data_IF_049992310647
#
_entry.id   IF_049992310647
#
_cell.length_a   1.000
_cell.length_b   1.000
_cell.length_c   1.000
_cell.angle_alpha   90.00
_cell.angle_beta   90.00
_cell.angle_gamma   90.00
#
_symmetry.space_group_name_H-M   'P 1'
#
loop_
_entity.id
_entity.type
_entity.pdbx_description
1 polymer ?
#
# COMPACT_ATOMS: atom_id res chain seq x y z
N UNK A 1 -45.56 9.81 -69.84
CA UNK A 1 -43.60 9.99 -69.30
C UNK A 1 -43.81 9.66 -68.00
N UNK A 2 -43.50 8.42 -67.64
CA UNK A 2 -43.65 8.08 -65.72
C UNK A 2 -42.35 8.01 -65.55
N UNK A 3 -41.54 9.06 -64.34
CA UNK A 3 -40.28 8.70 -64.26
C UNK A 3 -40.41 7.78 -62.38
N UNK A 4 -39.21 7.06 -63.07
CA UNK A 4 -39.21 5.61 -62.24
C UNK A 4 -38.38 6.46 -61.19
N UNK A 5 -38.36 6.51 -60.32
CA UNK A 5 -37.46 6.73 -59.22
C UNK A 5 -36.60 5.37 -58.38
N UNK A 6 -35.02 5.33 -58.44
CA UNK A 6 -34.63 4.11 -57.49
C UNK A 6 -34.53 4.15 -56.42
N UNK A 7 -34.79 3.64 -55.63
CA UNK A 7 -34.50 3.08 -53.85
C UNK A 7 -33.46 2.22 -54.03
N UNK A 8 -32.65 3.03 -53.16
CA UNK A 8 -31.56 1.86 -52.42
C UNK A 8 -31.90 1.67 -50.82
N UNK A 9 -32.43 0.07 -51.12
CA UNK A 9 -32.51 -0.32 -49.65
C UNK A 9 -31.25 -0.51 -48.97
N UNK A 10 -30.92 0.13 -47.74
CA UNK A 10 -29.33 -0.38 -46.46
C UNK A 10 -29.60 -1.15 -45.88
N UNK A 11 -29.21 -2.51 -45.86
CA UNK A 11 -29.38 -3.98 -45.33
C UNK A 11 -28.71 -4.86 -45.16
N UNK A 12 -27.12 -4.59 -46.00
CA UNK A 12 -26.56 -5.69 -45.91
C UNK A 12 -24.96 -5.27 -45.61
N UNK A 13 -24.74 -3.63 -44.51
CA UNK A 13 -23.67 -3.70 -44.23
C UNK A 13 -23.34 -4.05 -42.28
N UNK A 14 -24.49 -4.42 -41.74
CA UNK A 14 -24.95 -4.16 -40.34
C UNK A 14 -24.65 -5.87 -39.44
N UNK A 15 -24.66 -6.57 -40.80
CA UNK A 15 -24.52 -7.93 -40.16
C UNK A 15 -22.92 -8.94 -40.04
N UNK A 16 -22.04 -8.17 -40.94
CA UNK A 16 -21.36 -8.85 -40.97
C UNK A 16 -20.38 -8.48 -39.33
N UNK A 17 -20.56 -6.90 -39.57
CA UNK A 17 -19.60 -6.29 -38.10
C UNK A 17 -19.72 -7.07 -37.06
N UNK A 18 -21.32 -7.65 -36.55
CA UNK A 18 -21.56 -8.33 -35.26
C UNK A 18 -20.91 -9.72 -35.37
N UNK A 19 -20.74 -10.17 -36.25
CA UNK A 19 -20.30 -11.81 -36.02
C UNK A 19 -18.63 -11.70 -35.78
N UNK A 20 -18.06 -10.40 -36.59
CA UNK A 20 -17.03 -10.05 -36.12
C UNK A 20 -16.03 -9.78 -34.67
N UNK A 21 -17.34 -9.10 -34.12
CA UNK A 21 -17.26 -8.42 -32.76
C UNK A 21 -17.41 -9.60 -31.81
N UNK A 22 -17.90 -10.82 -32.29
CA UNK A 22 -18.00 -11.61 -30.76
C UNK A 22 -17.40 -12.68 -30.86
N UNK A 23 -16.66 -12.97 -31.99
CA UNK A 23 -15.31 -14.00 -32.07
C UNK A 23 -14.71 -13.35 -31.78
N UNK A 24 -14.34 -11.90 -31.62
CA UNK A 24 -13.18 -11.24 -30.86
C UNK A 24 -12.85 -11.46 -29.26
N UNK A 25 -14.31 -11.31 -28.83
CA UNK A 25 -14.61 -11.18 -27.39
C UNK A 25 -14.48 -12.67 -26.69
N UNK A 26 -14.75 -14.01 -27.53
CA UNK A 26 -14.42 -14.93 -27.50
C UNK A 26 -13.51 -15.66 -27.03
N UNK A 27 -12.21 -15.07 -28.16
CA UNK A 27 -10.44 -15.39 -27.88
C UNK A 27 -9.55 -14.65 -26.72
N UNK A 28 -10.26 -13.78 -26.30
CA UNK A 28 -9.97 -13.11 -25.02
C UNK A 28 -9.85 -13.74 -23.70
N UNK A 29 -10.53 -14.71 -23.25
CA UNK A 29 -11.17 -15.02 -22.15
C UNK A 29 -9.94 -16.90 -21.50
N UNK A 30 -9.52 -16.74 -22.42
CA UNK A 30 -8.31 -18.05 -21.86
C UNK A 30 -6.93 -17.42 -22.04
N UNK A 31 -6.31 -16.78 -21.21
CA UNK A 31 -5.03 -16.21 -20.92
C UNK A 31 -4.68 -17.15 -19.38
N UNK A 32 -5.08 -18.63 -19.58
CA UNK A 32 -4.62 -19.27 -18.47
C UNK A 32 -3.37 -19.13 -18.89
N UNK A 33 -2.60 -19.01 -17.41
CA UNK A 33 -0.79 -19.39 -17.19
C UNK A 33 -0.67 -20.72 -17.85
N UNK A 34 -0.06 -21.14 -18.43
CA UNK A 34 0.26 -22.37 -18.80
C UNK A 34 1.40 -22.38 -17.82
N UNK A 35 1.62 -22.22 -17.15
CA UNK A 35 2.64 -22.69 -15.69
C UNK A 35 3.25 -24.06 -16.78
N UNK A 36 4.26 -23.88 -17.66
CA UNK A 36 5.26 -25.15 -18.27
C UNK A 36 5.84 -25.93 -17.21
N UNK A 37 4.51 -26.47 -16.52
CA UNK A 37 4.90 -27.74 -15.88
C UNK A 37 5.95 -28.45 -16.41
N UNK A 38 7.29 -28.21 -15.76
CA UNK A 38 8.53 -29.21 -16.41
C UNK A 38 8.09 -30.73 -16.32
N UNK A 39 8.17 -31.48 -17.30
CA UNK A 39 7.12 -33.00 -17.15
C UNK A 39 7.99 -33.48 -15.88
N UNK A 40 7.42 -34.08 -15.11
CA UNK A 40 7.89 -35.06 -14.04
C UNK A 40 8.48 -36.41 -14.37
N UNK A 41 9.14 -36.48 -15.96
CA UNK A 41 9.28 -37.74 -16.49
C UNK A 41 10.81 -37.98 -16.34
N UNK A 42 10.96 -39.08 -16.28
CA UNK A 42 12.78 -39.48 -15.90
C UNK A 42 12.81 -40.47 -17.20
N UNK A 43 13.64 -40.46 -17.95
CA UNK A 43 14.27 -41.46 -18.69
C UNK A 43 15.31 -42.76 -17.75
N UNK A 44 15.03 -43.67 -17.63
CA UNK A 44 15.56 -45.06 -17.21
C UNK A 44 15.96 -45.88 -18.00
N UNK A 45 17.28 -46.86 -18.30
CA UNK A 45 17.47 -47.92 -19.16
C UNK A 45 18.18 -49.05 -18.15
N UNK A 46 18.02 -50.29 -17.92
CA UNK A 46 18.27 -51.28 -16.82
C UNK A 46 18.42 -52.51 -17.67
N UNK A 47 19.15 -53.56 -17.47
CA UNK A 47 19.38 -55.06 -17.56
C UNK A 47 18.33 -56.40 -16.86
N UNK A 48 18.20 -57.10 -17.61
CA UNK A 48 17.53 -58.13 -16.87
C UNK A 48 18.34 -58.76 -17.70
N UNK A 49 18.59 -60.51 -16.93
CA UNK A 49 18.92 -61.63 -16.84
C UNK A 49 18.03 -62.63 -16.26
N UNK A 50 17.39 -63.50 -16.86
CA UNK A 50 17.25 -65.00 -16.17
C UNK A 50 17.96 -65.96 -16.68
N UNK A 51 18.56 -66.67 -15.24
CA UNK A 51 18.87 -67.51 -14.85
C UNK A 51 20.74 -67.73 -15.60
N UNK A 52 21.04 -66.35 -15.42
CA UNK A 52 21.86 -66.00 -15.87
C UNK A 52 22.38 -65.23 -18.16
N UNK A 53 21.49 -65.82 -18.49
CA UNK A 53 21.24 -65.29 -19.58
C UNK A 53 20.23 -63.77 -19.94
N UNK A 54 20.44 -63.26 -20.81
CA UNK A 54 19.96 -62.03 -21.52
C UNK A 54 18.29 -62.42 -22.00
N UNK A 55 17.28 -61.78 -20.49
CA UNK A 55 15.79 -61.81 -21.04
C UNK A 55 15.45 -61.38 -22.32
N UNK A 56 14.77 -61.74 -23.27
CA UNK A 56 14.03 -61.18 -24.67
C UNK A 56 12.52 -61.83 -24.41
N UNK A 57 11.76 -60.44 -24.73
CA UNK A 57 10.32 -60.56 -24.60
C UNK A 57 9.47 -59.62 -23.77
N UNK A 58 8.44 -59.78 -23.25
CA UNK A 58 7.48 -58.62 -22.73
C UNK A 58 7.92 -59.44 -21.38
N UNK A 59 7.93 -58.25 -20.00
CA UNK A 59 8.27 -58.41 -19.00
C UNK A 59 6.76 -57.68 -18.22
N UNK A 60 7.11 -57.91 -17.01
CA UNK A 60 6.27 -56.93 -16.41
C UNK A 60 7.30 -56.44 -15.11
N UNK A 61 7.05 -55.19 -15.18
CA UNK A 61 7.85 -54.19 -14.54
C UNK A 61 7.12 -53.56 -12.87
N UNK A 62 7.33 -53.41 -12.06
CA UNK A 62 7.37 -52.06 -11.14
C UNK A 62 8.17 -51.80 -10.72
N UNK A 63 8.12 -50.17 -10.64
CA UNK A 63 9.21 -49.09 -9.52
C UNK A 63 8.50 -48.26 -8.22
N UNK A 64 9.54 -48.35 -7.65
CA UNK A 64 9.62 -47.01 -6.53
C UNK A 64 10.91 -46.45 -6.64
N UNK A 65 10.80 -45.27 -6.29
CA UNK A 65 11.72 -44.10 -5.53
C UNK A 65 11.97 -44.16 -3.94
N UNK A 66 12.88 -44.72 -3.34
CA UNK A 66 12.69 -44.79 -2.11
C UNK A 66 14.46 -44.41 -1.59
N UNK A 67 14.39 -44.17 0.01
CA UNK A 67 15.45 -43.54 0.31
C UNK A 67 16.72 -44.33 -0.08
N UNK A 68 18.33 -44.14 1.11
CA UNK A 68 18.61 -44.46 0.95
C UNK A 68 18.80 -46.43 1.78
N UNK A 69 18.22 -46.92 2.42
CA UNK A 69 18.05 -47.94 3.30
C UNK A 69 16.90 -48.41 2.07
N UNK A 70 15.95 -48.35 1.54
CA UNK A 70 15.02 -48.49 0.86
C UNK A 70 13.75 -48.94 2.00
N UNK A 71 13.59 -48.58 2.83
CA UNK A 71 12.46 -48.58 4.07
C UNK A 71 11.41 -47.20 4.05
N UNK A 72 11.60 -46.52 2.98
CA UNK A 72 10.91 -45.18 3.06
C UNK A 72 10.78 -45.06 1.21
N UNK A 73 9.49 -45.04 0.80
CA UNK A 73 8.92 -45.22 -0.51
C UNK A 73 8.81 -43.46 -0.79
N UNK A 74 9.17 -42.60 -1.28
CA UNK A 74 8.97 -41.62 -2.36
C UNK A 74 7.94 -40.96 -3.22
N UNK A 75 8.29 -42.39 -3.74
CA UNK A 75 7.48 -42.23 -5.30
C UNK A 75 6.77 -43.66 -5.59
N UNK A 76 5.85 -44.26 -6.18
CA UNK A 76 5.94 -45.70 -6.77
C UNK A 76 5.03 -45.37 -8.45
N UNK A 77 5.50 -46.28 -9.00
CA UNK A 77 4.35 -46.13 -10.71
C UNK A 77 2.82 -45.69 -10.54
N UNK A 78 1.88 -47.15 -9.65
CA UNK A 78 1.12 -46.69 -9.17
C UNK A 78 0.72 -45.82 -7.78
N UNK A 79 1.42 -45.19 -7.23
CA UNK A 79 1.32 -44.80 -5.73
C UNK A 79 1.13 -45.73 -4.62
N UNK A 80 0.72 -46.85 -4.51
CA UNK A 80 0.82 -47.89 -3.52
C UNK A 80 1.42 -48.61 -2.39
N UNK A 81 3.29 -48.25 -3.21
CA UNK A 81 4.32 -48.39 -1.95
C UNK A 81 4.57 -47.04 -1.21
N UNK A 82 4.41 -47.10 -0.14
CA UNK A 82 4.58 -46.22 0.86
C UNK A 82 5.97 -46.37 1.65
N UNK A 83 6.40 -47.82 2.43
CA UNK A 83 7.53 -48.15 3.10
C UNK A 83 8.69 -49.01 2.54
N UNK A 84 8.78 -49.02 0.87
CA UNK A 84 9.87 -49.48 0.25
C UNK A 84 9.03 -50.68 0.06
N UNK A 85 7.72 -51.33 -0.21
CA UNK A 85 6.94 -52.48 -0.34
C UNK A 85 7.06 -51.86 -1.92
N UNK A 86 6.77 -53.75 -2.36
CA UNK A 86 6.64 -53.54 -3.81
C UNK A 86 5.19 -52.97 -4.11
N UNK A 87 4.91 -52.21 -5.22
CA UNK A 87 3.67 -51.49 -5.89
C UNK A 87 2.73 -52.45 -6.27
N UNK A 88 1.41 -52.34 -6.15
CA UNK A 88 0.45 -53.12 -6.37
C UNK A 88 0.28 -53.44 -8.05
N UNK A 89 0.66 -52.77 -8.95
CA UNK A 89 0.31 -52.68 -10.63
C UNK A 89 1.08 -52.50 -11.26
N UNK A 90 1.02 -53.34 -12.27
CA UNK A 90 2.53 -53.86 -13.12
C UNK A 90 2.49 -52.86 -14.28
N UNK A 91 3.92 -52.71 -14.44
CA UNK A 91 4.02 -51.92 -16.33
C UNK A 91 4.56 -52.99 -17.02
N UNK A 92 3.78 -53.07 -18.37
CA UNK A 92 4.77 -54.13 -19.25
C UNK A 92 5.47 -53.58 -20.42
N UNK A 93 6.81 -54.08 -20.27
CA UNK A 93 7.52 -53.71 -20.96
C UNK A 93 8.73 -54.35 -21.94
N UNK A 94 8.80 -54.01 -23.14
CA UNK A 94 9.47 -54.84 -23.98
C UNK A 94 10.96 -55.01 -24.01
N UNK A 95 11.48 -55.79 -24.01
CA UNK A 95 12.83 -56.35 -23.19
C UNK A 95 13.58 -57.12 -24.77
N UNK A 96 15.17 -56.39 -24.95
CA UNK A 96 15.52 -57.13 -25.84
C UNK A 96 16.92 -57.20 -25.90
N UNK A 97 17.71 -58.07 -26.13
CA UNK A 97 19.07 -58.44 -25.54
C UNK A 97 19.32 -58.20 -23.92
N UNK A 98 18.01 -58.60 -23.31
CA UNK A 98 18.17 -58.10 -21.63
C UNK A 98 18.04 -56.72 -21.75
N UNK A 99 17.75 -55.63 -22.70
CA UNK A 99 17.75 -54.04 -21.93
C UNK A 99 16.73 -53.76 -22.03
N UNK A 100 15.86 -52.75 -21.35
CA UNK A 100 14.80 -52.52 -21.41
C UNK A 100 14.80 -50.97 -20.84
N UNK A 101 13.82 -50.07 -21.51
CA UNK A 101 13.91 -48.36 -21.36
C UNK A 101 12.17 -47.86 -20.78
N UNK A 102 12.78 -47.22 -20.17
CA UNK A 102 11.10 -46.58 -19.31
C UNK A 102 11.18 -45.27 -18.84
N UNK A 103 9.87 -44.32 -19.46
CA UNK A 103 10.09 -42.93 -18.90
C UNK A 103 8.92 -43.31 -17.79
N UNK A 104 9.63 -43.19 -16.98
CA UNK A 104 8.80 -42.87 -15.31
C UNK A 104 8.19 -41.65 -14.83
N UNK A 105 6.74 -41.78 -14.74
CA UNK A 105 6.56 -40.47 -14.73
C UNK A 105 5.36 -40.31 -15.68
N UNK A 106 5.56 -41.02 -16.57
CA UNK A 106 4.76 -40.58 -18.03
C UNK A 106 3.47 -41.31 -18.58
N UNK A 107 3.26 -42.71 -18.53
CA UNK A 107 2.19 -43.77 -18.29
C UNK A 107 2.18 -44.15 -17.50
N UNK A 108 2.17 -43.52 -16.52
CA UNK A 108 1.99 -44.11 -14.85
C UNK A 108 1.87 -43.09 -13.73
N UNK A 109 1.77 -42.98 -12.84
CA UNK A 109 2.10 -41.90 -11.42
C UNK A 109 2.97 -40.76 -11.92
N UNK A 110 2.75 -39.66 -11.95
CA UNK A 110 3.66 -38.46 -12.20
C UNK A 110 4.48 -38.58 -10.74
N UNK A 111 5.85 -38.75 -11.65
CA UNK A 111 7.01 -38.08 -10.64
C UNK A 111 6.95 -36.98 -9.96
N UNK A 112 6.42 -36.81 -8.69
CA UNK A 112 6.95 -35.22 -7.88
C UNK A 112 7.70 -34.13 -7.92
N UNK A 113 7.87 -33.40 -8.67
CA UNK A 113 9.74 -32.46 -7.85
C UNK A 113 9.58 -32.89 -6.57
N UNK A 114 8.59 -32.81 -5.69
CA UNK A 114 8.98 -32.98 -3.80
C UNK A 114 9.63 -34.22 -3.48
N UNK A 115 9.52 -35.37 -4.28
CA UNK A 115 10.79 -36.52 -4.91
C UNK A 115 12.35 -36.21 -4.36
N UNK A 116 12.84 -35.10 -5.05
CA UNK A 116 13.70 -34.52 -5.17
C UNK A 116 14.45 -33.44 -4.07
N UNK A 117 13.31 -33.50 -3.24
CA UNK A 117 13.93 -32.77 -2.02
C UNK A 117 14.42 -33.67 -0.83
N UNK A 118 14.97 -35.05 -1.23
CA UNK A 118 15.84 -36.23 -0.32
C UNK A 118 16.68 -35.91 -0.95
N UNK A 119 17.82 -35.91 -0.67
CA UNK A 119 19.54 -35.76 -0.25
C UNK A 119 19.82 -37.29 -1.26
N UNK A 120 19.34 -38.83 -1.02
CA UNK A 120 19.48 -39.92 -1.49
C UNK A 120 17.76 -40.30 -2.56
N UNK A 121 17.71 -40.61 -3.27
CA UNK A 121 16.63 -40.96 -4.13
C UNK A 121 17.23 -42.05 -5.24
N UNK A 122 16.84 -43.34 -4.85
CA UNK A 122 17.04 -44.43 -5.40
C UNK A 122 16.07 -45.25 -6.22
N UNK A 123 15.92 -45.62 -7.54
CA UNK A 123 15.30 -46.54 -8.23
C UNK A 123 15.20 -48.01 -7.93
N UNK A 124 14.53 -48.44 -7.62
CA UNK A 124 14.03 -49.87 -6.56
C UNK A 124 13.07 -50.64 -8.05
N UNK A 125 13.59 -51.55 -8.45
CA UNK A 125 12.55 -52.21 -9.71
C UNK A 125 12.28 -53.43 -8.89
N UNK A 126 11.09 -54.10 -9.36
CA UNK A 126 10.51 -55.56 -9.59
C UNK A 126 10.26 -55.85 -10.88
N UNK A 127 10.25 -57.41 -11.07
CA UNK A 127 10.42 -57.69 -12.61
C UNK A 127 9.87 -59.24 -12.26
N UNK A 128 9.08 -59.42 -13.29
CA UNK A 128 8.47 -61.06 -13.74
C UNK A 128 8.76 -61.11 -15.54
N UNK A 129 9.13 -62.21 -15.79
CA UNK A 129 8.83 -62.91 -17.24
C UNK A 129 7.60 -63.44 -17.22
N UNK A 130 6.68 -63.60 -16.39
CA UNK A 130 5.30 -63.92 -16.54
C UNK A 130 5.60 -65.73 -16.20
N UNK A 131 6.04 -65.91 -15.88
CA UNK A 131 6.63 -66.96 -15.25
C UNK A 131 7.35 -67.62 -13.52
N UNK A 132 8.22 -67.16 -13.56
CA UNK A 132 8.86 -67.09 -12.47
C UNK A 132 8.56 -66.30 -11.47
N UNK A 133 7.18 -65.27 -11.16
CA UNK A 133 6.80 -64.47 -9.95
C UNK A 133 7.54 -63.20 -9.93
N UNK A 134 6.61 -62.27 -9.30
CA UNK A 134 7.41 -60.69 -9.01
C UNK A 134 8.73 -61.39 -8.04
N UNK A 135 9.71 -60.46 -9.04
CA UNK A 135 11.46 -60.11 -7.88
C UNK A 135 11.48 -58.85 -8.26
N UNK A 136 12.53 -58.94 -6.71
CA UNK A 136 13.29 -57.25 -6.24
C UNK A 136 14.39 -57.66 -7.23
N UNK A 137 14.78 -56.89 -7.85
CA UNK A 137 16.13 -56.56 -8.68
C UNK A 137 17.01 -55.54 -7.59
N UNK A 138 17.82 -56.34 -6.74
CA UNK A 138 19.19 -55.67 -6.42
C UNK A 138 20.82 -55.53 -6.49
N UNK A 139 21.40 -54.01 -6.73
CA UNK A 139 21.00 -53.17 -5.62
C UNK A 139 19.73 -52.16 -6.19
N UNK A 140 19.18 -51.11 -5.38
CA UNK A 140 18.75 -50.07 -5.99
C UNK A 140 19.72 -48.91 -6.06
N UNK A 141 19.21 -48.33 -7.83
CA UNK A 141 20.24 -47.50 -8.41
C UNK A 141 20.04 -46.29 -7.86
N UNK A 142 20.76 -45.05 -7.88
CA UNK A 142 20.59 -44.06 -7.54
C UNK A 142 20.84 -43.27 -9.01
N UNK A 143 19.70 -42.39 -8.20
CA UNK A 143 19.18 -41.77 -9.31
C UNK A 143 19.38 -40.02 -9.24
N UNK A 144 20.69 -39.72 -9.85
CA UNK A 144 21.73 -38.91 -9.39
C UNK A 144 21.63 -37.25 -10.57
N UNK A 145 20.92 -37.18 -11.34
CA UNK A 145 21.45 -36.55 -12.28
C UNK A 145 19.83 -35.38 -13.03
N UNK A 146 19.16 -35.66 -12.97
CA UNK A 146 17.93 -35.84 -13.88
C UNK A 146 16.80 -34.79 -13.23
N UNK A 147 16.95 -35.30 -11.62
CA UNK A 147 15.96 -34.50 -10.60
C UNK A 147 16.31 -33.25 -10.50
N UNK A 148 17.62 -32.95 -10.30
CA UNK A 148 18.14 -31.61 -9.56
C UNK A 148 17.87 -30.97 -10.75
N UNK A 149 17.65 -30.90 -11.74
CA UNK A 149 17.58 -29.83 -13.03
C UNK A 149 16.56 -29.20 -12.70
N UNK A 150 14.92 -30.02 -12.01
CA UNK A 150 13.88 -29.59 -11.88
C UNK A 150 13.78 -28.57 -10.87
N UNK A 151 14.89 -29.15 -10.07
CA UNK A 151 15.15 -27.75 -9.02
C UNK A 151 15.09 -26.20 -9.59
N UNK A 152 16.19 -26.02 -10.92
CA UNK A 152 16.19 -25.16 -11.37
C UNK A 152 14.63 -24.01 -11.77
N UNK A 153 13.42 -25.13 -11.96
CA UNK A 153 12.39 -24.31 -12.49
C UNK A 153 11.52 -23.98 -11.53
N UNK A 154 11.61 -24.89 -10.18
CA UNK A 154 10.71 -24.37 -9.24
C UNK A 154 11.37 -23.43 -8.39
N UNK A 155 12.80 -23.06 -8.04
CA UNK A 155 13.72 -22.52 -7.57
C UNK A 155 13.25 -20.65 -7.82
N UNK A 156 11.88 -20.74 -7.91
CA UNK A 156 11.97 -18.55 -8.34
C UNK A 156 11.01 -18.19 -8.27
N UNK A 157 9.99 -18.70 -7.54
CA UNK A 157 8.63 -17.46 -7.07
C UNK A 157 8.62 -17.43 -5.37
N UNK A 158 9.12 -16.26 -4.72
CA UNK A 158 8.60 -15.78 -3.33
C UNK A 158 6.77 -15.49 -3.81
N UNK A 159 5.65 -16.23 -3.60
CA UNK A 159 4.22 -15.86 -4.29
C UNK A 159 4.08 -14.61 -3.24
N UNK A 160 3.07 -14.18 -3.90
CA UNK A 160 2.49 -12.99 -3.04
C UNK A 160 2.19 -13.00 -1.57
N UNK A 161 2.44 -12.27 -0.84
CA UNK A 161 2.18 -12.26 0.63
C UNK A 161 3.12 -13.47 1.38
N UNK A 162 4.28 -14.53 0.66
CA UNK A 162 4.74 -15.70 1.36
C UNK A 162 5.95 -15.22 2.22
N UNK A 163 6.14 -14.01 2.65
CA UNK A 163 6.93 -13.51 3.42
C UNK A 163 5.85 -12.44 4.42
N UNK A 164 5.57 -13.79 5.38
CA UNK A 164 4.65 -12.62 6.46
C UNK A 164 6.06 -12.09 8.07
N UNK A 165 5.12 -11.46 8.85
CA UNK A 165 5.99 -11.04 9.97
C UNK A 165 6.89 -11.99 10.80
N UNK A 166 6.49 -13.28 10.74
CA UNK A 166 6.89 -15.06 11.43
C UNK A 166 8.36 -15.01 10.54
N UNK A 167 8.39 -15.11 9.47
CA UNK A 167 9.52 -15.15 8.91
C UNK A 167 10.49 -13.95 8.57
N UNK A 168 10.37 -12.98 9.46
CA UNK A 168 11.13 -11.96 9.17
C UNK A 168 11.70 -12.04 11.05
N UNK A 169 13.00 -12.14 11.36
CA UNK A 169 13.26 -12.48 12.47
C UNK A 169 13.27 -10.86 13.12
N UNK A 170 13.12 -10.60 14.32
CA UNK A 170 13.47 -9.51 15.26
C UNK A 170 14.79 -9.10 14.60
N UNK A 171 15.03 -7.78 14.59
CA UNK A 171 16.32 -7.10 13.97
C UNK A 171 17.15 -7.77 12.22
N UNK A 172 15.90 -8.58 11.88
CA UNK A 172 16.59 -9.31 10.21
C UNK A 172 16.76 -7.90 9.37
N UNK A 173 16.51 -7.12 9.43
CA UNK A 173 16.06 -5.88 8.50
C UNK A 173 16.66 -4.77 9.50
N UNK A 174 17.97 -4.07 9.13
CA UNK A 174 18.81 -3.23 9.67
C UNK A 174 19.00 -2.24 8.82
N UNK A 175 19.68 -0.84 9.17
CA UNK A 175 19.84 -0.01 8.93
C UNK A 175 20.89 -0.04 7.24
N UNK A 176 21.81 -0.92 7.57
CA UNK A 176 22.65 -1.50 6.91
C UNK A 176 22.36 -1.96 5.42
N UNK A 177 21.21 -2.76 5.78
CA UNK A 177 20.57 -3.65 4.62
C UNK A 177 19.08 -2.42 4.13
N UNK A 178 19.01 -1.48 4.42
CA UNK A 178 18.34 -0.22 3.77
C UNK A 178 19.17 0.52 3.21
N UNK A 179 19.62 0.94 2.34
CA UNK A 179 20.80 1.82 1.81
C UNK A 179 19.96 3.48 1.97
N UNK A 180 20.80 4.01 2.41
CA UNK A 180 19.99 5.63 2.07
C UNK A 180 19.17 6.15 -0.05
N UNK A 181 18.17 6.57 1.27
CA UNK A 181 16.94 6.62 -0.43
C UNK A 181 16.58 5.49 -0.80
N UNK A 182 17.05 4.26 -0.67
CA UNK A 182 16.56 3.36 -1.16
C UNK A 182 14.74 3.04 -0.85
N UNK A 183 14.56 3.33 0.12
CA UNK A 183 12.84 4.13 0.15
C UNK A 183 12.29 5.23 0.09
N UNK A 184 11.68 5.55 -1.25
CA UNK A 184 11.04 6.75 -1.78
C UNK A 184 9.93 6.91 -1.07
N UNK A 185 9.57 8.16 -1.37
CA UNK A 185 8.11 8.20 -0.72
C UNK A 185 6.87 7.67 -1.81
N UNK A 186 7.06 7.37 -2.81
CA UNK A 186 6.46 6.47 -3.79
C UNK A 186 6.48 5.14 -3.21
N UNK A 187 7.51 4.51 -2.76
CA UNK A 187 7.52 3.10 -2.13
C UNK A 187 6.77 3.01 -0.91
N UNK A 188 6.55 4.13 -0.13
CA UNK A 188 6.05 4.24 1.40
C UNK A 188 4.14 4.63 0.96
N UNK A 189 4.01 3.66 -0.40
CA UNK A 189 2.41 3.98 -0.57
C UNK A 189 1.26 3.71 0.18
N UNK A 190 1.07 4.00 1.05
CA UNK A 190 0.47 3.71 2.05
C UNK A 190 -1.34 3.46 1.32
N UNK A 191 -1.59 2.09 1.11
CA UNK A 191 -2.76 2.16 0.08
C UNK A 191 -3.51 2.24 1.63
N UNK A 192 -3.95 3.59 1.86
CA UNK A 192 -5.38 3.39 2.73
C UNK A 192 -6.48 3.15 2.14
N UNK A 193 -7.14 1.67 2.74
CA UNK A 193 -8.35 1.05 1.98
C UNK A 193 -9.32 2.26 2.66
N UNK A 194 -9.61 2.95 1.98
CA UNK A 194 -11.34 3.46 1.74
C UNK A 194 -11.44 4.54 2.51
N UNK A 195 -10.79 5.17 3.51
CA UNK A 195 -10.95 6.03 4.54
C UNK A 195 -10.09 6.77 4.03
N UNK A 196 -10.83 8.35 4.04
CA UNK A 196 -9.64 9.27 3.89
C UNK A 196 -9.06 10.23 5.19
N UNK A 197 -8.53 8.64 5.74
CA UNK A 197 -7.59 9.11 7.21
C UNK A 197 -6.48 9.63 6.81
N UNK A 198 -5.90 9.76 5.16
CA UNK A 198 -4.47 9.60 5.01
C UNK A 198 -4.15 11.04 5.40
N UNK A 199 -2.77 10.84 6.87
CA UNK A 199 -2.41 11.40 7.00
C UNK A 199 -1.12 11.14 7.99
N UNK A 200 0.22 11.38 6.98
CA UNK A 200 1.17 10.70 8.01
C UNK A 200 2.31 11.30 8.69
N UNK A 201 0.89 12.16 9.43
CA UNK A 201 1.33 12.79 10.54
C UNK A 201 0.67 12.72 11.45
N UNK A 202 0.64 12.98 13.31
CA UNK A 202 -0.42 13.03 14.25
C UNK A 202 -0.32 14.34 14.57
N UNK A 203 -1.05 15.24 12.94
CA UNK A 203 -1.40 16.63 12.82
C UNK A 203 -2.57 16.39 11.42
N UNK A 204 -3.54 17.61 11.89
CA UNK A 204 -4.33 17.92 10.52
C UNK A 204 -4.55 19.38 10.49
N UNK A 205 -4.26 20.34 9.43
CA UNK A 205 -4.28 21.51 9.48
C UNK A 205 -5.30 22.01 8.46
N UNK A 206 -5.78 23.24 8.75
CA UNK A 206 -7.30 23.66 7.99
C UNK A 206 -6.69 25.21 8.03
N UNK A 207 -6.11 25.98 6.78
CA UNK A 207 -5.62 27.37 6.52
C UNK A 207 -6.87 28.14 5.65
N UNK A 208 -8.23 27.37 4.98
CA UNK A 208 -9.30 27.85 4.25
C UNK A 208 -10.13 28.65 4.91
N UNK A 209 -10.76 29.98 4.38
CA UNK A 209 -11.79 30.07 4.95
C UNK A 209 -13.35 29.11 5.16
N UNK A 210 -14.08 29.07 5.99
CA UNK A 210 -15.28 28.44 6.15
C UNK A 210 -15.47 27.33 6.97
N UNK A 211 -16.51 26.72 7.12
CA UNK A 211 -16.85 25.54 7.90
C UNK A 211 -16.32 23.70 7.38
N UNK A 212 -15.37 23.58 7.68
CA UNK A 212 -14.89 22.04 7.99
C UNK A 212 -15.07 20.59 8.72
N UNK A 213 -14.51 19.70 8.31
CA UNK A 213 -15.63 18.42 9.22
C UNK A 213 -14.05 17.65 9.37
N UNK A 214 -13.51 17.78 10.57
CA UNK A 214 -12.33 16.90 11.30
C UNK A 214 -13.48 15.37 12.08
N UNK A 215 -12.84 14.45 11.43
CA UNK A 215 -12.84 13.14 12.05
C UNK A 215 -12.11 12.80 12.79
N UNK A 216 -12.21 12.12 14.36
CA UNK A 216 -11.18 11.81 15.13
C UNK A 216 -11.22 10.45 14.55
N UNK A 217 -9.35 9.76 14.50
CA UNK A 217 -8.57 9.15 14.41
C UNK A 217 -9.08 7.84 14.86
N UNK A 218 -8.77 6.78 13.99
CA UNK A 218 -8.54 5.50 15.20
C UNK A 218 -7.88 5.61 15.99
N UNK A 219 -8.30 4.60 17.50
CA UNK A 219 -7.05 4.69 18.50
C UNK A 219 -7.27 5.96 18.97
N UNK A 220 -7.36 7.10 18.76
CA UNK A 220 -7.07 8.58 19.24
C UNK A 220 -8.33 8.83 20.45
N UNK A 221 -7.74 8.85 21.21
CA UNK A 221 -8.28 9.90 22.74
C UNK A 221 -8.34 10.89 22.84
N UNK A 222 -7.18 11.19 22.77
CA UNK A 222 -6.79 13.09 23.15
C UNK A 222 -6.47 13.30 21.76
N UNK A 223 -6.70 15.03 21.96
CA UNK A 223 -6.00 15.91 20.59
C UNK A 223 -5.70 17.07 21.34
N UNK A 224 -4.66 17.99 20.66
CA UNK A 224 -4.42 19.16 20.96
C UNK A 224 -4.66 20.06 20.01
N UNK A 225 -5.70 21.18 19.93
CA UNK A 225 -6.10 22.00 19.11
C UNK A 225 -5.34 23.29 19.10
N UNK A 226 -4.86 24.09 17.78
CA UNK A 226 -4.50 25.32 18.02
C UNK A 226 -4.98 26.10 17.00
N UNK A 227 -5.88 27.29 17.42
CA UNK A 227 -6.84 28.38 16.47
C UNK A 227 -6.33 29.92 16.77
N UNK A 228 -6.14 29.77 15.85
CA UNK A 228 -6.02 31.50 15.30
C UNK A 228 -7.20 32.18 14.48
N UNK A 229 -7.63 33.29 14.94
CA UNK A 229 -8.22 34.14 14.73
C UNK A 229 -8.00 34.38 12.98
N UNK A 230 -8.71 35.37 12.27
CA UNK A 230 -8.32 35.16 10.78
C UNK A 230 -7.96 37.51 11.40
N UNK A 231 -7.50 37.74 10.57
CA UNK A 231 -6.57 39.00 10.54
C UNK A 231 -8.20 40.37 10.18
N UNK A 232 -8.06 41.16 10.90
CA UNK A 232 -8.71 42.42 10.13
C UNK A 232 -8.05 43.00 8.57
N UNK A 233 -8.88 43.83 7.81
CA UNK A 233 -8.61 44.11 6.20
C UNK A 233 -7.69 45.74 6.77
N UNK A 234 -7.74 45.81 5.91
CA UNK A 234 -6.69 47.65 5.66
C UNK A 234 -7.50 48.61 5.06
N UNK A 235 -7.71 50.03 5.66
CA UNK A 235 -8.19 51.34 5.15
C UNK A 235 -7.05 51.79 4.25
N UNK A 236 -7.51 52.21 2.95
CA UNK A 236 -6.72 52.75 2.42
C UNK A 236 -6.15 54.10 2.49
N UNK A 237 -7.24 55.26 3.02
CA UNK A 237 -6.26 56.40 3.04
C UNK A 237 -5.72 56.64 4.32
N UNK A 238 -5.06 55.91 5.03
CA UNK A 238 -4.68 56.05 5.87
C UNK A 238 -3.87 55.26 6.21
N UNK A 239 -3.40 54.29 5.50
CA UNK A 239 -2.28 52.67 5.58
C UNK A 239 -2.75 52.08 7.13
N UNK A 240 -3.50 52.35 7.69
CA UNK A 240 -3.96 51.85 9.18
C UNK A 240 -4.33 50.38 9.17
N UNK A 241 -3.12 49.49 9.65
CA UNK A 241 -3.27 47.64 9.45
C UNK A 241 -4.50 47.59 10.51
N UNK A 242 -5.65 46.64 10.03
CA UNK A 242 -6.38 46.29 11.13
C UNK A 242 -5.57 45.53 11.76
N UNK A 243 -6.14 44.95 13.36
CA UNK A 243 -5.42 43.99 14.39
C UNK A 243 -5.47 42.82 13.88
N UNK A 244 -4.02 42.15 14.73
CA UNK A 244 -3.93 40.41 14.64
C UNK A 244 -5.57 39.88 15.16
N UNK A 245 -5.55 39.01 14.70
CA UNK A 245 -6.56 37.60 15.58
C UNK A 245 -5.82 37.03 16.64
N UNK A 246 -6.80 36.43 17.83
CA UNK A 246 -5.89 36.36 18.68
C UNK A 246 -5.63 34.44 18.57
N UNK A 247 -4.92 34.14 19.36
CA UNK A 247 -4.47 32.44 19.87
C UNK A 247 -5.19 31.69 21.01
N UNK A 248 -5.37 30.75 20.72
CA UNK A 248 -6.32 29.83 21.48
C UNK A 248 -5.75 28.41 21.27
N UNK A 249 -5.27 27.68 22.26
CA UNK A 249 -4.96 26.10 22.14
C UNK A 249 -5.33 25.04 23.44
N UNK A 250 -5.84 24.29 23.61
CA UNK A 250 -6.24 23.37 24.41
C UNK A 250 -6.69 21.84 23.96
N UNK A 251 -6.58 21.44 24.66
CA UNK A 251 -6.18 19.49 24.67
C UNK A 251 -8.35 19.03 25.04
N UNK A 252 -8.32 18.23 24.21
CA UNK A 252 -9.71 17.69 24.02
C UNK A 252 -9.57 16.11 24.24
N UNK A 253 -10.58 15.49 25.21
CA UNK A 253 -10.77 14.29 25.26
C UNK A 253 -11.72 13.66 24.10
N UNK A 254 -11.49 13.15 23.10
CA UNK A 254 -12.16 12.61 21.97
C UNK A 254 -12.19 11.02 22.11
N UNK A 255 -13.40 10.59 21.02
CA UNK A 255 -13.63 9.30 21.20
C UNK A 255 -13.52 9.14 19.60
N UNK A 256 -12.98 8.38 18.86
CA UNK A 256 -12.36 7.72 17.64
C UNK A 256 -13.98 7.86 17.04
N UNK A 257 -13.88 8.29 15.79
CA UNK A 257 -14.75 8.14 14.98
C UNK A 257 -15.68 9.29 15.25
N UNK A 258 -15.47 10.39 15.96
CA UNK A 258 -16.63 11.14 16.57
C UNK A 258 -16.28 12.75 15.40
N UNK A 259 -17.21 13.09 14.97
CA UNK A 259 -17.10 14.36 14.01
C UNK A 259 -17.12 15.61 14.75
N UNK A 260 -16.11 16.74 14.59
CA UNK A 260 -16.10 17.85 14.99
C UNK A 260 -15.79 19.05 13.85
N UNK A 261 -16.62 19.91 13.86
CA UNK A 261 -16.79 20.86 13.35
C UNK A 261 -15.46 22.13 13.19
N UNK A 262 -14.86 22.03 12.39
CA UNK A 262 -14.14 23.23 12.19
C UNK A 262 -13.97 24.44 11.50
N UNK A 263 -14.43 25.87 12.19
CA UNK A 263 -14.06 26.89 11.49
C UNK A 263 -13.36 27.65 11.48
N UNK A 264 -12.71 28.04 9.98
CA UNK A 264 -11.95 28.91 9.73
C UNK A 264 -12.37 30.14 9.30
N UNK A 265 -11.77 31.44 10.17
CA UNK A 265 -12.61 32.61 9.72
C UNK A 265 -11.58 33.24 8.79
N UNK A 266 -12.83 33.96 8.04
CA UNK A 266 -11.88 34.96 6.61
C UNK A 266 -11.49 35.62 7.02
N UNK A 267 -10.55 36.20 6.55
CA UNK A 267 -9.69 37.45 6.54
C UNK A 267 -10.28 38.39 5.96
N UNK A 268 -10.37 40.08 7.43
CA UNK A 268 -11.01 41.14 6.80
C UNK A 268 -10.80 41.72 5.29
N UNK A 269 -11.33 42.55 4.47
CA UNK A 269 -11.30 42.97 3.26
C UNK A 269 -10.39 43.94 3.23
N UNK A 270 -10.36 44.68 2.24
CA UNK A 270 -9.95 45.68 1.63
C UNK A 270 -10.80 46.81 1.44
N UNK A 271 -10.43 48.10 2.15
CA UNK A 271 -11.93 49.10 1.61
C UNK A 271 -11.39 50.17 1.19
N UNK A 272 -11.74 51.28 0.13
CA UNK A 272 -11.53 52.24 -0.16
C UNK A 272 -11.95 53.09 1.05
N UNK A 273 -13.42 53.06 1.73
CA UNK A 273 -13.74 53.74 2.37
C UNK A 273 -14.75 53.05 3.94
N UNK A 274 -14.32 53.82 4.67
CA UNK A 274 -14.74 53.25 6.28
C UNK A 274 -13.84 52.76 7.06
N UNK A 275 -13.95 51.53 8.12
CA UNK A 275 -13.73 51.39 8.89
C UNK A 275 -13.31 49.83 8.47
N UNK A 276 -12.15 49.57 8.53
CA UNK A 276 -11.41 48.10 7.61
C UNK A 276 -12.05 46.96 8.48
N UNK A 277 -12.95 46.28 7.49
CA UNK A 277 -13.63 44.80 8.10
C UNK A 277 -13.09 44.20 9.66
N UNK A 278 -13.28 43.80 10.21
CA UNK A 278 -12.79 42.64 10.81
C UNK A 278 -12.99 40.98 10.29
N UNK A 279 -11.40 40.85 11.33
CA UNK A 279 -11.25 38.86 10.39
C UNK A 279 -12.42 38.47 11.42
N UNK A 280 -13.23 37.50 10.45
CA UNK A 280 -13.71 35.96 11.28
C UNK A 280 -13.05 35.54 12.13
N UNK A 281 -14.11 34.56 13.14
CA UNK A 281 -13.32 34.40 14.33
C UNK A 281 -13.03 32.55 13.55
N UNK A 282 -11.91 32.23 14.57
CA UNK A 282 -11.88 30.79 14.07
C UNK A 282 -12.16 29.86 14.93
N UNK A 283 -12.50 28.87 15.08
CA UNK A 283 -13.14 27.47 16.39
C UNK A 283 -13.12 26.23 15.68
N UNK A 284 -13.30 25.39 16.99
CA UNK A 284 -13.61 23.58 16.94
C UNK A 284 -14.40 23.85 17.76
N UNK A 285 -14.97 22.88 17.70
CA UNK A 285 -16.63 22.37 18.30
C UNK A 285 -17.14 21.25 17.80
N UNK A 286 -17.38 20.64 19.38
CA UNK A 286 -17.81 19.04 18.92
C UNK A 286 -19.51 19.55 18.30
N UNK A 287 -19.75 18.55 17.26
CA UNK A 287 -21.40 18.51 16.68
C UNK A 287 -22.50 18.07 17.93
N UNK A 288 -21.72 17.14 18.68
CA UNK A 288 -23.09 17.02 20.55
C UNK A 288 -23.42 18.36 21.21
N UNK A 289 -24.45 18.48 21.63
CA UNK A 289 -25.00 19.11 22.66
C UNK A 289 -25.21 18.51 24.29
N UNK A 290 -24.39 19.48 25.08
CA UNK A 290 -23.45 20.97 24.79
C UNK A 290 -22.34 20.70 23.99
N UNK A 291 -22.47 21.43 23.16
CA UNK A 291 -21.26 21.87 22.85
C UNK A 291 -20.21 22.05 23.14
N UNK A 292 -18.44 21.76 23.33
CA UNK A 292 -17.16 21.71 23.45
C UNK A 292 -17.04 22.66 22.34
N UNK A 293 -16.30 23.66 22.60
CA UNK A 293 -15.74 24.69 21.81
C UNK A 293 -14.76 25.40 22.56
N UNK A 294 -13.79 25.25 21.05
CA UNK A 294 -12.84 26.84 21.28
C UNK A 294 -12.73 27.94 20.03
N UNK A 295 -12.86 28.82 20.48
CA UNK A 295 -12.72 29.92 20.10
C UNK A 295 -11.86 30.91 19.88
N UNK A 296 -11.06 31.63 18.79
CA UNK A 296 -10.20 32.42 18.92
C UNK A 296 -10.98 33.45 17.69
N UNK A 297 -11.08 35.21 18.21
CA UNK A 297 -11.17 35.99 17.65
C UNK A 297 -10.63 36.51 16.76
N UNK A 298 -11.31 36.74 15.67
CA UNK A 298 -10.80 37.91 14.59
C UNK A 298 -9.92 38.99 14.81
N UNK A 299 -9.26 39.52 14.28
CA UNK A 299 -8.67 40.96 14.45
C UNK A 299 -9.69 42.01 14.58
N UNK A 300 -9.18 43.10 15.22
CA UNK A 300 -10.48 43.88 15.13
C UNK A 300 -9.74 45.25 13.77
N UNK A 301 -10.63 46.02 13.62
CA UNK A 301 -10.46 47.60 12.71
C UNK A 301 -9.81 48.46 13.29
N UNK A 302 -8.80 49.06 12.66
CA UNK A 302 -8.33 50.04 12.40
C UNK A 302 -8.34 51.53 12.80
N UNK A 303 -9.36 51.98 12.62
CA UNK A 303 -10.13 53.13 13.14
C UNK A 303 -10.21 53.39 14.65
N UNK A 304 -10.22 54.05 15.46
CA UNK A 304 -10.43 54.46 16.69
C UNK A 304 -11.16 55.70 16.58
N UNK A 305 -12.18 55.90 16.87
CA UNK A 305 -13.84 56.87 16.75
C UNK A 305 -15.16 56.50 16.85
N UNK A 306 -15.26 55.39 17.18
CA UNK A 306 -16.54 54.81 18.27
C UNK A 306 -15.91 54.31 19.01
N UNK A 307 -15.65 55.16 20.30
CA UNK A 307 -14.63 54.54 21.54
C UNK A 307 -13.76 53.86 21.46
N UNK A 308 -12.40 53.92 21.48
CA UNK A 308 -11.57 53.00 21.88
C UNK A 308 -10.42 52.62 20.95
N UNK A 309 -9.16 52.32 21.12
CA UNK A 309 -8.03 51.86 20.74
C UNK A 309 -8.90 50.26 20.12
N UNK A 310 -8.64 49.89 19.03
CA UNK A 310 -9.09 48.82 18.38
C UNK A 310 -8.92 47.41 19.82
N UNK A 311 -10.23 47.11 20.04
CA UNK A 311 -10.62 46.05 21.10
C UNK A 311 -9.21 44.67 20.92
N UNK A 312 -8.67 44.69 21.85
CA UNK A 312 -7.54 43.53 21.49
C UNK A 312 -8.60 41.98 21.03
N UNK A 313 -8.26 41.51 19.71
CA UNK A 313 -8.75 40.22 19.71
C UNK A 313 -8.52 39.04 20.80
N UNK A 314 -9.46 38.65 21.56
CA UNK A 314 -9.40 37.68 22.93
C UNK A 314 -9.29 36.54 22.17
N UNK A 315 -8.40 35.51 22.95
CA UNK A 315 -8.52 34.16 22.91
C UNK A 315 -9.98 33.71 23.96
N UNK A 316 -9.97 32.44 23.57
CA UNK A 316 -11.45 31.57 24.06
C UNK A 316 -10.67 31.61 25.47
N UNK A 317 -11.86 32.17 26.65
CA UNK A 317 -11.62 32.49 28.12
C UNK A 317 -11.27 30.71 28.59
N UNK A 318 -11.35 30.22 27.65
CA UNK A 318 -11.24 28.30 28.74
C UNK A 318 -9.70 27.63 27.64
N UNK A 319 -9.78 28.90 27.23
CA UNK A 319 -8.29 27.70 26.45
C UNK A 319 -7.06 27.14 27.82
N UNK A 320 -6.20 26.13 27.38
CA UNK A 320 -5.09 25.97 28.38
C UNK A 320 -3.88 27.14 28.37
N UNK A 321 -3.67 27.81 27.06
CA UNK A 321 -3.09 28.84 26.63
C UNK A 321 -3.85 29.43 25.59
N UNK A 322 -4.19 30.74 25.56
CA UNK A 322 -4.52 32.10 25.05
C UNK A 322 -3.43 33.05 24.83
N UNK A 323 -3.63 33.81 23.89
CA UNK A 323 -3.35 35.33 23.62
C UNK A 323 -3.91 36.22 22.86
N UNK A 324 -3.90 37.24 23.07
CA UNK A 324 -4.70 38.36 22.71
C UNK A 324 -4.06 38.69 21.45
N UNK A 325 -4.80 38.93 20.02
CA UNK A 325 -4.12 39.64 19.28
C UNK A 325 -4.08 41.13 19.15
N UNK A 326 -2.62 41.45 19.09
CA UNK A 326 -2.66 42.88 19.17
C UNK A 326 -3.29 43.76 18.50
N UNK A 327 -2.84 45.34 19.34
CA UNK A 327 -3.66 46.20 17.68
C UNK A 327 -2.96 46.56 16.67
N UNK A 328 -2.01 46.59 16.20
CA UNK A 328 -1.11 46.80 15.23
C UNK A 328 -0.57 45.46 14.84
N UNK A 329 -0.09 45.45 13.51
CA UNK A 329 0.76 44.19 12.91
C UNK A 329 1.85 43.95 13.28
N UNK A 330 1.54 43.59 14.45
CA UNK A 330 3.06 42.48 15.25
C UNK A 330 2.55 41.10 15.29
N UNK A 331 3.72 40.72 15.02
CA UNK A 331 3.21 39.19 14.38
C UNK A 331 3.40 38.04 15.75
N UNK A 332 2.60 37.32 16.03
CA UNK A 332 2.86 36.36 17.56
C UNK A 332 3.55 34.94 17.28
N UNK A 333 4.41 35.65 17.71
CA UNK A 333 5.63 33.82 17.53
C UNK A 333 5.45 32.90 18.37
N UNK A 334 4.96 31.65 18.00
CA UNK A 334 4.27 30.49 19.00
C UNK A 334 5.77 29.93 18.26
N UNK A 335 6.96 29.54 19.65
CA UNK A 335 7.73 28.40 19.77
C UNK A 335 6.47 27.39 20.43
N UNK A 336 7.15 26.18 19.99
CA UNK A 336 6.73 24.74 20.36
C UNK A 336 7.72 23.73 20.51
N UNK A 337 7.67 23.63 21.83
CA UNK A 337 8.80 22.42 22.59
C UNK A 337 8.36 20.93 22.88
N UNK A 338 8.88 20.13 22.51
CA UNK A 338 10.11 19.80 21.45
C UNK A 338 9.74 19.96 19.99
N UNK A 339 10.29 20.18 19.01
CA UNK A 339 10.30 20.59 18.23
C UNK A 339 9.77 19.11 16.58
N UNK A 340 8.88 19.22 15.93
CA UNK A 340 8.37 18.47 15.27
C UNK A 340 9.79 17.95 14.07
N UNK A 341 10.32 18.34 13.56
CA UNK A 341 11.76 18.05 12.57
C UNK A 341 12.66 18.84 12.74
N UNK A 342 13.80 18.48 13.13
CA UNK A 342 15.28 18.62 12.72
C UNK A 342 15.52 18.01 11.41
N UNK A 343 15.82 19.73 10.49
CA UNK A 343 16.46 20.27 9.36
C UNK A 343 17.70 21.09 9.69
N UNK A 344 18.51 20.50 9.43
CA UNK A 344 20.42 20.81 9.87
C UNK A 344 20.32 22.35 8.73
N UNK A 345 20.39 23.48 9.29
CA UNK A 345 20.70 24.56 8.68
C UNK A 345 21.38 25.46 9.39
N UNK A 346 22.68 25.30 9.40
CA UNK A 346 23.87 25.63 10.19
C UNK A 346 23.95 27.12 10.30
N UNK A 347 22.83 28.18 10.66
CA UNK A 347 23.29 29.39 10.69
C UNK A 347 21.95 29.77 11.38
N UNK A 348 22.29 30.44 13.12
CA UNK A 348 21.64 30.93 14.10
C UNK A 348 20.84 29.77 14.89
N UNK A 349 21.43 29.42 16.00
CA UNK A 349 21.08 28.68 16.93
C UNK A 349 19.48 29.71 17.82
N UNK A 350 18.86 30.14 17.08
CA UNK A 350 17.32 30.26 17.57
C UNK A 350 16.02 29.15 17.18
N UNK A 351 15.63 28.96 18.18
CA UNK A 351 14.43 27.82 18.12
C UNK A 351 13.57 28.82 17.47
N UNK A 352 13.64 28.33 16.02
CA UNK A 352 12.70 28.43 14.69
C UNK A 352 11.42 28.07 15.10
N UNK A 353 10.47 29.22 14.79
CA UNK A 353 9.01 29.69 14.82
C UNK A 353 8.46 28.86 14.07
N UNK A 354 7.88 27.65 14.66
CA UNK A 354 7.08 26.69 13.88
C UNK A 354 5.89 27.63 12.53
N UNK A 355 5.35 28.73 12.96
CA UNK A 355 4.46 29.16 12.25
C UNK A 355 4.38 31.31 12.65
N UNK A 356 4.72 31.96 11.71
CA UNK A 356 4.61 32.48 11.94
C UNK A 356 3.32 33.26 10.68
N UNK A 357 2.25 33.53 11.84
CA UNK A 357 1.12 34.18 11.16
C UNK A 357 0.72 35.98 10.68
N UNK A 358 1.44 36.35 10.15
CA UNK A 358 0.91 37.80 9.62
C UNK A 358 -0.71 37.86 9.81
N UNK A 359 -1.00 37.93 10.91
CA UNK A 359 -2.71 38.37 10.82
C UNK A 359 -3.18 39.85 10.47
N UNK A 360 -2.41 40.46 9.80
CA UNK A 360 -2.30 41.51 9.38
C UNK A 360 -2.05 42.27 7.87
N UNK A 361 -2.70 42.79 7.27
CA UNK A 361 -1.92 43.81 5.77
C UNK A 361 -1.09 44.28 6.03
N UNK A 362 -0.30 42.92 5.16
CA UNK A 362 1.05 43.86 4.61
C UNK A 362 2.08 44.05 5.64
N UNK A 363 3.42 43.58 4.98
CA UNK A 363 4.68 44.23 5.60
C UNK A 363 5.10 45.52 5.77
N UNK A 364 6.07 46.43 6.12
CA UNK A 364 6.37 47.38 5.73
C UNK A 364 7.66 47.44 4.75
N UNK A 365 7.66 48.61 3.86
CA UNK A 365 8.56 48.47 2.86
C UNK A 365 9.28 49.30 3.02
N UNK A 366 11.09 49.18 3.03
CA UNK A 366 11.77 50.66 3.18
C UNK A 366 11.63 51.50 2.52
N UNK A 367 10.79 51.63 0.94
CA UNK A 367 10.37 53.13 0.84
C UNK A 367 9.09 53.66 1.17
N UNK A 368 8.66 53.69 1.88
CA UNK A 368 7.41 54.23 2.39
C UNK A 368 6.16 54.18 1.98
N UNK A 369 6.14 53.32 0.65
CA UNK A 369 5.12 53.16 -0.14
C UNK A 369 3.93 51.58 0.56
N UNK A 370 2.90 51.34 1.12
CA UNK A 370 2.33 50.22 0.93
C UNK A 370 1.59 49.61 -0.58
N UNK A 371 1.75 48.22 -0.67
CA UNK A 371 1.34 47.91 -2.20
C UNK A 371 -0.24 48.08 -1.33
N UNK A 372 -1.00 48.87 -2.65
CA UNK A 372 -2.48 49.09 -2.18
C UNK A 372 -3.53 47.55 -1.88
N UNK A 373 -3.21 47.00 -1.54
CA UNK A 373 -3.75 45.16 -1.96
C UNK A 373 -4.05 44.19 -1.25
N UNK A 374 -3.44 44.25 -0.20
CA UNK A 374 -3.03 43.01 1.19
C UNK A 374 -4.73 43.67 2.08
N UNK A 375 -5.84 42.06 1.39
CA UNK A 375 -6.73 41.81 3.05
C UNK A 375 -5.56 40.85 4.34
N UNK A 376 -6.42 41.30 5.33
CA UNK A 376 -6.20 40.36 6.78
C UNK A 376 -6.37 39.32 5.73
N UNK A 377 -5.13 38.25 6.61
CA UNK A 377 -5.16 36.79 6.15
C UNK A 377 -6.42 35.96 7.07
N UNK A 378 -6.19 34.52 6.27
CA UNK A 378 -7.31 33.84 6.89
C UNK A 378 -6.98 32.97 8.09
N UNK A 379 -7.81 32.88 9.29
CA UNK A 379 -7.69 32.20 10.25
C UNK A 379 -6.77 30.52 10.31
N UNK A 380 -6.62 30.49 11.15
CA UNK A 380 -5.94 29.03 11.08
C UNK A 380 -6.31 28.14 11.84
N UNK A 381 -6.57 26.55 11.48
CA UNK A 381 -6.73 25.60 13.18
C UNK A 381 -5.61 24.61 12.52
N UNK A 382 -5.26 23.81 13.46
CA UNK A 382 -3.82 22.31 13.39
C UNK A 382 -4.13 21.86 14.63
N UNK A 383 -5.05 21.00 14.29
CA UNK A 383 -5.01 18.93 15.54
C UNK A 383 -3.85 18.27 15.28
N UNK A 384 -3.93 18.14 16.68
CA UNK A 384 -2.55 17.15 16.88
C UNK A 384 -2.95 16.21 17.73
N UNK A 385 -2.78 14.91 17.32
CA UNK A 385 -3.05 13.44 18.19
C UNK A 385 -1.71 12.73 18.66
#
# INVERSE_FOLDING_TARGET
>A
MKKSAVHLSPSRCFSALRSCLLTLLLAAGFAGTSQAQVPGIISYQGRITVNGSAFNGNGLFKFALVNASGSLTFWSNDGSSTTGNEPTSSIGLAVAGGVYSVLLGANMTEVPPTVFDNPDVRLRVWFTDGTNGMQRLAPDQRIATAGYAMRAATAQTVVNNAITSDKIADGAVTETKIPDGSITPTKLSFVVNGDDSGVPSGAREYATPGSHTFTVPAGVTKIMVEVWGAGAGVYAWHALPGGSGAYSRKSFNVVPGSAWTVTVGAGGAYVDAGPSPAGGNSSFASVSTPSIKLVSQGGRSAIPGIEGLPALALPDPDADIGRTGPTNAEVITGTVTPPLVILDDTQAGNSRILQVHQSSGGPFHPSGEFENNYPGQAGYVLIQW
#
